data_IF_441889319560
#
_entry.id   IF_441889319560
#
_cell.length_a   1.000
_cell.length_b   1.000
_cell.length_c   1.000
_cell.angle_alpha   90.00
_cell.angle_beta   90.00
_cell.angle_gamma   90.00
#
_symmetry.space_group_name_H-M   'P 1'
#
loop_
_entity.id
_entity.type
_entity.pdbx_description
1 polymer ?
#
# COMPACT_ATOMS: atom_id res chain seq x y z
N UNK A 1 16.33 11.67 24.13
CA UNK A 1 16.45 10.55 22.84
C UNK A 1 15.52 9.61 23.25
N UNK A 2 13.93 9.46 22.87
CA UNK A 2 13.10 8.70 23.36
C UNK A 2 13.28 7.61 21.79
N UNK A 3 14.25 6.78 21.63
CA UNK A 3 14.54 5.62 20.55
C UNK A 3 12.65 5.16 20.23
N UNK A 4 12.72 5.55 19.19
CA UNK A 4 11.85 5.20 18.20
C UNK A 4 12.00 3.64 17.85
N UNK A 5 11.36 2.83 18.94
CA UNK A 5 11.69 1.66 18.42
C UNK A 5 10.76 1.52 17.22
N UNK A 6 10.84 0.92 16.23
CA UNK A 6 9.40 0.67 15.10
C UNK A 6 9.18 -0.77 15.78
N UNK A 7 7.66 -0.12 15.90
CA UNK A 7 6.83 -1.06 16.92
C UNK A 7 6.91 -1.56 15.51
N UNK A 8 7.19 -2.99 14.98
CA UNK A 8 6.68 -3.14 13.68
C UNK A 8 5.25 -3.85 13.60
N UNK A 9 4.31 -2.63 12.97
CA UNK A 9 2.69 -2.66 13.25
C UNK A 9 2.73 -4.15 12.46
N UNK A 10 1.47 -4.90 13.47
CA UNK A 10 1.90 -6.56 12.71
C UNK A 10 1.27 -6.07 10.88
N UNK A 11 1.62 -6.63 10.09
CA UNK A 11 1.60 -6.89 8.60
C UNK A 11 0.25 -7.59 8.48
N UNK A 12 -0.43 -7.28 7.27
CA UNK A 12 -1.71 -8.14 6.90
C UNK A 12 -1.22 -9.11 6.07
N UNK A 13 -1.70 -9.89 6.38
CA UNK A 13 -1.12 -11.14 5.25
C UNK A 13 -1.78 -11.38 4.16
N UNK A 14 -0.59 -11.92 3.00
CA UNK A 14 -0.97 -11.85 1.67
C UNK A 14 -2.55 -11.45 1.18
N UNK A 15 -3.32 -12.53 1.94
CA UNK A 15 -5.12 -12.91 1.74
C UNK A 15 -5.49 -11.50 2.11
N UNK A 16 -4.89 -10.95 3.37
CA UNK A 16 -6.13 -9.66 3.28
C UNK A 16 -5.37 -8.28 2.85
N UNK A 17 -4.24 -8.47 2.44
CA UNK A 17 -3.10 -7.38 1.48
C UNK A 17 -4.04 -7.50 0.26
N UNK A 18 -3.84 -8.43 -0.18
CA UNK A 18 -4.95 -8.32 -1.92
C UNK A 18 -5.95 -7.82 -1.52
N UNK A 19 -7.12 -8.57 -0.72
CA UNK A 19 -8.20 -7.53 -0.37
C UNK A 19 -8.35 -6.22 -0.26
N UNK A 20 -7.79 -5.57 0.76
CA UNK A 20 -7.14 -4.25 0.86
C UNK A 20 -6.60 -3.77 -0.43
N UNK A 21 -5.84 -4.17 -1.15
CA UNK A 21 -5.54 -3.69 -2.87
C UNK A 21 -7.12 -3.38 -4.19
N UNK A 22 -7.70 -4.68 -3.80
CA UNK A 22 -8.69 -4.85 -4.18
C UNK A 22 -9.95 -3.61 -4.17
N UNK A 23 -10.01 -3.14 -2.87
CA UNK A 23 -11.26 -2.38 -2.58
C UNK A 23 -10.49 -1.37 -2.69
N UNK A 24 -9.19 -0.96 -2.19
CA UNK A 24 -8.55 -0.05 -3.17
C UNK A 24 -8.74 1.06 -4.22
N UNK A 25 -8.71 -0.15 -5.26
CA UNK A 25 -8.32 0.17 -6.34
C UNK A 25 -10.20 0.06 -6.80
N UNK A 26 -10.96 -0.52 -6.02
CA UNK A 26 -12.42 -0.08 -6.42
C UNK A 26 -13.41 0.99 -5.58
N UNK A 27 -12.71 1.57 -4.64
CA UNK A 27 -12.98 2.91 -4.07
C UNK A 27 -11.99 3.24 -3.25
N UNK A 28 -10.59 4.26 -3.53
CA UNK A 28 -10.02 4.25 -2.83
C UNK A 28 -10.32 5.21 -0.94
N UNK A 29 -11.73 6.15 -1.00
CA UNK A 29 -11.79 7.06 -0.24
C UNK A 29 -12.73 6.05 0.92
N UNK A 30 -13.18 4.65 0.47
CA UNK A 30 -13.49 3.89 1.63
C UNK A 30 -13.27 2.54 1.53
N UNK A 31 -12.07 2.54 2.53
CA UNK A 31 -11.16 0.84 2.41
C UNK A 31 -11.74 0.56 3.40
N UNK A 32 -12.39 -0.91 3.45
CA UNK A 32 -12.29 -1.55 4.88
C UNK A 32 -11.61 -2.50 5.08
N UNK A 33 -11.29 -2.33 6.82
CA UNK A 33 -10.34 -3.67 6.58
C UNK A 33 -10.74 -5.10 6.86
N UNK A 34 -10.14 -6.13 6.50
CA UNK A 34 -10.88 -7.14 6.23
C UNK A 34 -11.33 -8.08 7.81
N UNK A 35 -10.66 -7.28 9.02
CA UNK A 35 -10.91 -7.84 10.56
C UNK A 35 -11.78 -6.93 10.73
N UNK A 36 -11.62 -5.54 10.83
CA UNK A 36 -12.25 -4.30 11.40
C UNK A 36 -13.84 -3.82 10.68
N UNK A 37 -13.67 -3.71 9.78
CA UNK A 37 -14.29 -3.44 8.52
C UNK A 37 -14.07 -1.84 8.01
N UNK A 38 -15.40 -1.27 7.71
CA UNK A 38 -15.33 0.28 6.81
C UNK A 38 -15.07 1.07 7.82
N UNK A 39 -14.54 2.24 7.39
CA UNK A 39 -13.87 3.70 7.68
C UNK A 39 -13.30 3.63 9.10
N UNK A 40 -12.72 2.41 9.17
CA UNK A 40 -11.03 1.92 9.94
C UNK A 40 -9.99 2.32 9.50
N UNK A 41 -9.78 2.50 8.47
CA UNK A 41 -7.93 2.48 7.38
C UNK A 41 -8.30 4.23 6.99
N UNK A 42 -7.12 4.10 7.43
CA UNK A 42 -6.94 5.69 7.10
C UNK A 42 -5.74 5.19 5.67
N UNK A 43 -5.86 6.63 4.68
CA UNK A 43 -4.54 6.59 3.94
C UNK A 43 -3.49 7.64 4.37
N UNK A 44 -2.16 6.94 5.26
CA UNK A 44 -0.77 7.88 5.71
C UNK A 44 0.10 8.58 5.02
N UNK A 45 0.22 8.25 3.46
CA UNK A 45 1.19 8.72 2.69
C UNK A 45 0.60 8.03 1.55
N UNK A 46 0.93 8.69 0.39
CA UNK A 46 1.79 8.16 -0.94
C UNK A 46 3.07 8.22 -1.05
N UNK A 47 3.98 7.31 -1.87
CA UNK A 47 5.03 7.63 -2.07
C UNK A 47 5.42 7.31 -3.56
N UNK A 48 6.42 7.85 -4.49
CA UNK A 48 7.14 7.24 -5.69
C UNK A 48 7.26 5.88 -5.87
N UNK A 49 6.77 5.00 -6.37
CA UNK A 49 7.25 3.05 -6.29
C UNK A 49 8.69 3.51 -7.05
N UNK A 50 9.02 4.21 -7.95
CA UNK A 50 10.29 3.75 -8.74
C UNK A 50 11.64 4.21 -8.32
N UNK A 51 11.53 5.49 -6.52
CA UNK A 51 12.14 5.94 -5.95
C UNK A 51 12.29 4.83 -4.96
N UNK A 52 11.27 3.86 -4.47
CA UNK A 52 11.33 2.84 -3.50
C UNK A 52 11.65 1.65 -3.79
N UNK A 53 12.10 1.74 -5.84
CA UNK A 53 13.21 0.46 -6.30
C UNK A 53 14.68 0.95 -5.57
N UNK A 54 14.69 2.19 -6.16
CA UNK A 54 16.48 2.08 -5.71
C UNK A 54 16.31 2.43 -4.12
N UNK A 55 15.16 1.89 -3.20
CA UNK A 55 15.40 2.01 -1.69
C UNK A 55 15.43 3.05 -1.32
N UNK A 56 14.47 4.36 -1.93
CA UNK A 56 14.52 5.61 -1.49
C UNK A 56 12.50 6.12 -1.29
N UNK A 57 13.18 6.39 0.27
CA UNK A 57 11.31 6.69 0.55
C UNK A 57 10.95 8.30 0.05
N UNK A 58 10.64 8.48 -1.01
CA UNK A 58 10.15 9.57 -1.61
C UNK A 58 8.62 9.68 -1.03
N UNK A 59 7.81 10.77 -0.77
CA UNK A 59 6.54 10.95 -0.48
C UNK A 59 6.44 11.98 -1.99
N UNK A 60 5.05 11.45 -2.37
CA UNK A 60 4.60 12.20 -4.08
C UNK A 60 3.06 12.04 -3.77
N UNK A 61 2.26 12.58 -4.57
CA UNK A 61 0.89 12.57 -5.11
C UNK A 61 0.98 11.44 -6.36
N UNK A 62 -0.41 11.54 -6.10
CA UNK A 62 -1.37 9.37 -6.65
C UNK A 62 -1.67 10.57 -7.72
N UNK A 63 -0.62 10.86 -8.72
CA UNK A 63 -0.47 11.07 -9.88
C UNK A 63 -0.15 10.05 -11.20
N UNK A 64 0.60 9.57 -10.83
CA UNK A 64 1.90 8.57 -11.61
C UNK A 64 2.16 7.92 -10.49
N UNK A 65 2.75 6.54 -10.98
CA UNK A 65 3.09 5.06 -9.91
C UNK A 65 3.52 5.47 -9.08
N UNK A 66 2.52 4.66 -7.76
CA UNK A 66 2.79 4.96 -6.71
C UNK A 66 2.77 4.16 -5.76
N UNK A 67 3.42 4.18 -4.64
CA UNK A 67 2.34 3.10 -3.68
C UNK A 67 2.02 3.82 -2.60
N UNK A 68 0.57 2.82 -2.39
CA UNK A 68 0.14 3.73 -1.15
C UNK A 68 0.42 2.79 0.13
N UNK A 69 0.19 3.55 1.67
CA UNK A 69 0.45 2.92 2.92
C UNK A 69 -0.93 3.51 3.29
N UNK A 70 -1.49 2.35 3.25
CA UNK A 70 -2.78 2.10 4.35
C UNK A 70 -2.14 1.69 5.82
N UNK A 71 -2.57 2.40 6.96
CA UNK A 71 -3.01 1.95 8.16
C UNK A 71 -4.39 1.43 8.78
N UNK A 72 -4.04 0.41 9.84
CA UNK A 72 -5.58 0.10 10.41
C UNK A 72 -6.10 0.80 11.60
N UNK A 73 -6.21 1.98 12.15
CA UNK A 73 -6.96 2.29 13.18
C UNK A 73 -7.25 1.11 14.57
N UNK A 74 -7.95 -0.22 14.05
CA UNK A 74 -8.47 -0.86 14.89
C UNK A 74 -7.77 -2.13 15.08
N UNK A 75 -6.98 -2.38 13.80
CA UNK A 75 -5.91 -3.40 14.39
C UNK A 75 -4.57 -3.21 14.67
N UNK A 76 -4.27 -1.73 14.19
CA UNK A 76 -2.92 -1.40 14.27
C UNK A 76 -1.77 -1.55 13.26
N UNK A 77 -2.55 -2.15 12.52
CA UNK A 77 -1.94 -2.94 11.07
C UNK A 77 -0.95 -1.93 9.88
N UNK A 78 -0.47 -2.17 9.23
CA UNK A 78 -0.33 -1.71 7.82
C UNK A 78 0.07 -2.29 6.76
N UNK A 79 -0.10 -1.90 5.77
CA UNK A 79 -0.13 -1.94 4.22
C UNK A 79 0.92 -1.53 3.63
N UNK A 80 1.45 -1.46 2.62
CA UNK A 80 2.02 -0.65 1.65
C UNK A 80 1.58 -1.42 -0.01
N UNK A 81 0.88 -0.79 -0.60
CA UNK A 81 0.41 -1.25 -1.65
C UNK A 81 0.89 -0.31 -3.20
N UNK A 82 1.91 -1.33 -4.23
CA UNK A 82 2.46 -0.91 -4.65
C UNK A 82 1.32 -1.51 -6.32
N UNK A 83 0.51 0.54 -6.30
CA UNK A 83 -0.48 -0.19 -7.83
C UNK A 83 -0.13 0.45 -9.14
N UNK A 84 1.58 0.57 -8.83
CA UNK A 84 2.39 0.72 -10.23
C UNK A 84 2.11 0.05 -11.43
N UNK A 85 1.84 0.76 -12.64
CA UNK A 85 1.10 -0.45 -13.77
C UNK A 85 2.54 -1.85 -13.88
N UNK A 86 2.48 -2.61 -14.36
CA UNK A 86 3.67 -3.23 -15.00
C UNK A 86 3.52 -2.75 -16.46
N UNK A 87 4.45 -1.61 -16.95
CA UNK A 87 4.39 -1.41 -18.28
C UNK A 87 5.24 -2.46 -18.83
N UNK A 88 5.57 -3.51 -18.56
CA UNK A 88 6.06 -5.27 -18.45
C UNK A 88 4.98 -6.54 -18.80
N UNK A 89 4.08 -6.13 -20.13
CA UNK A 89 3.78 -7.27 -20.07
C UNK A 89 3.68 -7.19 -21.78
N UNK A 90 4.59 -6.30 -22.35
CA UNK A 90 4.79 -5.97 -23.93
C UNK A 90 6.05 -6.71 -24.21
N UNK A 91 6.33 -7.88 -24.30
CA UNK A 91 7.75 -9.02 -24.04
C UNK A 91 7.79 -10.67 -24.33
N UNK A 92 6.41 -11.46 -24.30
CA UNK A 92 6.69 -12.92 -24.46
C UNK A 92 5.63 -13.37 -25.82
N UNK A 93 6.18 -12.47 -27.43
CA UNK A 93 5.77 -13.14 -28.10
C UNK A 93 7.35 -13.31 -28.82
N UNK A 94 7.63 -14.52 -29.52
CA UNK A 94 8.74 -15.19 -30.12
C UNK A 94 9.96 -15.82 -29.62
N UNK A 95 9.74 -16.97 -29.04
CA UNK A 95 11.03 -17.54 -29.16
C UNK A 95 10.32 -19.37 -30.24
#
# INVERSE_FOLDING_TARGET
>A
MKEYRPSSAPEFDMEEGLSLALSYLEDPSDVPCPRCGEGTIEVVCYLDARSMEDGSVVPTSPDQDYTVVLYCHGCGRAAALDLSRDEQQEGREAA
#
